data_IF_540494005594
#
_entry.id   IF_540494005594
#
_cell.length_a   1.000
_cell.length_b   1.000
_cell.length_c   1.000
_cell.angle_alpha   90.00
_cell.angle_beta   90.00
_cell.angle_gamma   90.00
#
_symmetry.space_group_name_H-M   'P 1'
#
loop_
_entity.id
_entity.type
_entity.pdbx_description
1 polymer ?
#
# COMPACT_ATOMS: atom_id res chain seq x y z
N UNK A 1 18.05 13.84 17.60
CA UNK A 1 16.88 12.76 17.83
C UNK A 1 15.62 13.44 17.11
N UNK A 2 15.37 14.39 17.47
CA UNK A 2 14.01 15.00 17.50
C UNK A 2 13.36 15.26 15.34
N UNK A 3 14.57 16.13 14.92
CA UNK A 3 14.42 15.87 13.37
C UNK A 3 13.69 14.39 12.57
N UNK A 4 14.53 13.56 12.94
CA UNK A 4 14.50 12.56 12.38
C UNK A 4 12.71 11.74 12.35
N UNK A 5 12.62 12.45 13.77
CA UNK A 5 11.08 11.94 13.81
C UNK A 5 9.96 12.78 13.10
N UNK A 6 9.85 14.35 13.26
CA UNK A 6 9.25 15.07 12.49
C UNK A 6 9.81 15.25 10.86
N UNK A 7 10.82 14.85 10.48
CA UNK A 7 10.66 14.04 9.23
C UNK A 7 10.02 13.03 8.47
N UNK A 8 10.35 11.97 9.52
CA UNK A 8 9.27 10.66 9.44
C UNK A 8 8.01 11.09 9.24
N UNK A 9 7.23 12.08 10.40
CA UNK A 9 6.07 12.12 10.51
C UNK A 9 5.57 13.35 9.10
N UNK A 10 6.46 13.97 8.67
CA UNK A 10 5.95 14.95 7.23
C UNK A 10 6.35 13.80 5.90
N UNK A 11 6.88 12.94 5.86
CA UNK A 11 7.64 11.79 4.97
C UNK A 11 6.21 11.04 4.81
N UNK A 12 5.82 10.23 5.74
CA UNK A 12 4.91 9.43 6.42
C UNK A 12 3.40 10.04 5.87
N UNK A 13 3.10 11.14 6.15
CA UNK A 13 1.55 11.62 5.94
C UNK A 13 1.83 12.01 4.32
N UNK A 14 2.65 11.85 3.78
CA UNK A 14 3.02 11.74 1.65
C UNK A 14 2.63 10.74 1.23
N UNK A 15 3.20 9.67 2.04
CA UNK A 15 3.30 8.19 1.73
C UNK A 15 2.28 7.53 1.84
N UNK A 16 1.28 7.91 2.56
CA UNK A 16 -0.27 7.38 3.19
C UNK A 16 -1.52 7.83 2.64
N UNK A 17 -0.73 8.78 2.12
CA UNK A 17 -2.02 9.72 1.41
C UNK A 17 -2.20 8.85 -0.11
N UNK A 18 -0.60 8.52 -0.67
CA UNK A 18 -0.30 8.00 -1.95
C UNK A 18 -0.77 6.98 -1.98
N UNK A 19 -0.54 6.09 -0.83
CA UNK A 19 -1.62 4.38 -0.66
C UNK A 19 -2.18 4.41 -0.47
N UNK A 20 -3.76 5.27 0.18
CA UNK A 20 -4.83 5.35 0.03
C UNK A 20 -5.34 5.82 -1.14
N UNK A 21 -4.83 6.65 -2.30
CA UNK A 21 -5.13 6.67 -3.47
C UNK A 21 -4.96 5.90 -4.08
N UNK A 22 -4.03 5.28 -4.60
CA UNK A 22 -3.70 3.82 -4.92
C UNK A 22 -4.87 2.66 -4.44
N UNK A 23 -5.41 2.59 -2.95
CA UNK A 23 -6.54 2.01 -2.43
C UNK A 23 -7.80 2.11 -2.88
N UNK A 24 -7.71 3.28 -3.00
CA UNK A 24 -9.23 3.65 -3.67
C UNK A 24 -9.18 3.63 -5.31
N UNK A 25 -8.24 3.86 -5.92
CA UNK A 25 -8.16 3.66 -7.31
C UNK A 25 -8.25 2.01 -7.71
N UNK A 26 -7.56 1.45 -7.07
CA UNK A 26 -7.59 -0.27 -7.15
C UNK A 26 -8.94 -0.80 -6.89
N UNK A 27 -9.81 0.01 -5.79
CA UNK A 27 -11.25 -0.57 -5.42
C UNK A 27 -12.22 -0.06 -6.47
N UNK A 28 -12.02 0.97 -7.15
CA UNK A 28 -13.03 1.43 -8.13
C UNK A 28 -12.65 0.87 -9.33
N UNK A 29 -11.71 0.17 -9.70
CA UNK A 29 -11.06 -0.84 -11.13
C UNK A 29 -10.77 -2.19 -11.06
N UNK A 30 -11.82 -2.82 -11.62
CA UNK A 30 -11.93 -4.70 -11.20
C UNK A 30 -10.77 -5.36 -11.86
N UNK A 31 -10.27 -4.11 -12.72
CA UNK A 31 -9.11 -4.90 -13.85
C UNK A 31 -7.79 -4.79 -13.02
N UNK A 32 -7.65 -3.90 -12.24
CA UNK A 32 -6.55 -3.93 -10.86
C UNK A 32 -6.85 -5.08 -9.89
N UNK A 33 -7.66 -5.04 -9.73
CA UNK A 33 -8.06 -6.10 -8.40
C UNK A 33 -7.69 -7.75 -8.79
N UNK A 34 -8.03 -8.11 -10.24
CA UNK A 34 -7.94 -8.97 -11.06
C UNK A 34 -6.39 -9.20 -11.21
N UNK A 35 -5.94 -8.01 -11.72
CA UNK A 35 -4.46 -8.26 -11.53
C UNK A 35 -3.48 -8.76 -10.67
N UNK A 36 -4.11 -7.82 -9.58
CA UNK A 36 -3.28 -8.27 -7.74
C UNK A 36 -4.01 -10.12 -7.76
N UNK A 37 -4.94 -10.46 -8.07
CA UNK A 37 -5.07 -11.33 -7.38
C UNK A 37 -4.66 -12.59 -8.29
N UNK A 38 -4.28 -12.49 -9.34
CA UNK A 38 -3.27 -13.53 -10.21
C UNK A 38 -1.54 -13.70 -9.37
N UNK A 39 -1.44 -12.52 -8.66
CA UNK A 39 0.04 -12.84 -8.13
C UNK A 39 -0.25 -13.82 -7.51
N UNK A 40 0.79 -14.26 -7.55
CA UNK A 40 1.18 -15.87 -6.60
C UNK A 40 1.83 -16.33 -5.38
N UNK A 41 2.30 -15.13 -4.84
CA UNK A 41 2.47 -14.97 -3.46
C UNK A 41 3.05 -13.45 -3.00
N UNK A 42 3.06 -13.14 -1.42
CA UNK A 42 3.21 -11.71 -0.69
C UNK A 42 4.22 -11.04 -1.38
N UNK A 43 5.44 -11.29 -2.32
CA UNK A 43 6.41 -10.59 -2.93
C UNK A 43 5.62 -9.96 -4.22
N UNK A 44 5.19 -11.05 -4.95
CA UNK A 44 4.94 -10.69 -6.29
C UNK A 44 3.08 -9.60 -6.23
N UNK A 45 2.27 -9.75 -4.87
CA UNK A 45 1.36 -9.03 -4.71
C UNK A 45 1.70 -7.13 -4.79
N UNK A 46 3.02 -7.49 -3.79
CA UNK A 46 3.46 -6.48 -3.29
C UNK A 46 4.26 -5.74 -4.72
N UNK A 47 5.43 -6.13 -5.28
CA UNK A 47 5.73 -5.50 -6.68
C UNK A 47 4.78 -5.17 -7.71
N UNK A 48 3.72 -5.82 -8.02
CA UNK A 48 2.88 -5.42 -8.50
C UNK A 48 1.99 -4.71 -8.13
N UNK A 49 0.91 -4.32 -6.76
CA UNK A 49 0.86 -3.07 -6.25
C UNK A 49 1.82 -2.16 -6.52
N UNK A 50 3.15 -1.69 -6.27
CA UNK A 50 4.10 -0.66 -6.51
C UNK A 50 4.14 -0.42 -8.30
N UNK A 51 4.02 -1.22 -8.93
CA UNK A 51 3.87 -1.34 -10.22
C UNK A 51 2.80 -1.05 -11.19
N UNK A 52 1.72 -0.46 -10.12
CA UNK A 52 -0.05 0.01 -10.71
C UNK A 52 0.12 1.80 -10.25
N UNK A 53 1.01 1.25 -8.57
CA UNK A 53 1.45 2.63 -8.26
C UNK A 53 1.95 3.68 -9.25
N UNK A 54 3.24 3.06 -9.97
CA UNK A 54 3.98 3.66 -11.16
C UNK A 54 3.27 4.06 -12.22
N UNK A 55 2.24 2.96 -12.73
CA UNK A 55 1.88 3.37 -13.99
C UNK A 55 0.93 4.66 -13.93
N UNK A 56 -0.01 4.96 -12.31
CA UNK A 56 -0.87 5.89 -12.29
C UNK A 56 -0.09 6.90 -11.95
N UNK A 57 1.10 7.35 -11.41
CA UNK A 57 1.82 8.34 -11.36
C UNK A 57 1.70 8.54 -9.89
N UNK A 58 1.71 7.63 -8.99
CA UNK A 58 1.25 7.64 -7.65
C UNK A 58 3.03 7.36 -6.97
N UNK A 59 3.56 7.86 -6.06
CA UNK A 59 4.48 8.19 -5.69
C UNK A 59 4.94 7.85 -4.58
N UNK A 60 5.04 6.28 -4.10
CA UNK A 60 5.43 5.83 -2.64
C UNK A 60 6.66 4.32 -3.08
N UNK A 61 7.65 4.03 -2.01
CA UNK A 61 8.60 3.25 -2.16
C UNK A 61 7.72 1.83 -1.51
N UNK A 62 8.03 0.79 -2.11
CA UNK A 62 8.16 -0.51 -1.06
C UNK A 62 8.30 -0.47 0.31
N UNK A 63 9.28 0.08 0.80
CA UNK A 63 9.84 0.18 2.06
C UNK A 63 8.60 0.98 2.89
N UNK A 64 7.82 2.10 2.38
CA UNK A 64 6.61 2.71 2.79
C UNK A 64 5.38 1.67 3.02
N UNK A 65 5.42 1.35 1.89
CA UNK A 65 3.80 -0.04 2.10
C UNK A 65 4.24 -0.78 2.59
N UNK A 66 5.48 -1.17 3.38
CA UNK A 66 5.93 -2.41 3.70
C UNK A 66 5.26 -1.63 5.73
N UNK A 67 5.74 -0.23 5.76
CA UNK A 67 5.36 0.71 7.13
C UNK A 67 4.18 0.35 7.07
N UNK A 68 3.66 0.96 6.15
CA UNK A 68 1.92 1.52 6.33
C UNK A 68 1.35 -0.32 6.35
N UNK A 69 1.94 -1.14 5.66
CA UNK A 69 0.96 -2.91 6.55
C UNK A 69 1.32 -3.01 7.65
N UNK A 70 2.83 -2.91 8.29
CA UNK A 70 3.15 -2.79 9.42
C UNK A 70 2.21 -2.33 10.72
N UNK A 71 1.95 -0.83 10.20
CA UNK A 71 1.41 -0.14 11.31
C UNK A 71 -0.14 -0.34 11.50
N UNK A 72 -0.46 -0.69 10.05
CA UNK A 72 -2.28 -1.37 10.01
C UNK A 72 -2.27 -2.41 10.67
N UNK A 73 -1.65 -3.57 10.80
CA UNK A 73 -1.56 -4.22 11.50
C UNK A 73 -1.69 -4.01 13.12
N UNK A 74 -1.34 -2.99 13.84
CA UNK A 74 -1.61 -2.31 14.92
C UNK A 74 -2.56 -1.58 15.32
N UNK A 75 -3.75 -1.38 14.38
CA UNK A 75 -4.87 -1.71 14.83
C UNK A 75 -5.20 0.35 14.22
N UNK A 76 -4.16 0.59 14.05
CA UNK A 76 -4.07 2.44 13.35
C UNK A 76 -4.37 2.46 12.09
N UNK A 77 -4.85 3.77 11.79
CA UNK A 77 -5.28 4.38 10.90
C UNK A 77 -5.21 3.61 9.17
N UNK A 78 -6.57 2.86 9.30
CA UNK A 78 -6.64 1.95 8.11
C UNK A 78 -6.60 3.00 6.68
N UNK A 79 -5.16 2.75 5.82
CA UNK A 79 -5.07 3.51 4.72
C UNK A 79 -5.02 2.82 3.55
N UNK A 80 -4.52 0.82 3.63
CA UNK A 80 -4.71 0.56 2.68
C UNK A 80 -6.23 -0.41 2.91
N UNK A 81 -7.28 -0.44 1.89
CA UNK A 81 -8.42 -1.08 1.98
C UNK A 81 -8.80 -2.33 2.47
N UNK A 82 -9.46 -2.93 3.18
CA UNK A 82 -9.29 -4.18 3.70
C UNK A 82 -9.47 -5.07 2.68
N UNK A 83 -9.92 -4.96 1.19
CA UNK A 83 -9.85 -5.71 0.35
C UNK A 83 -9.02 -6.26 0.17
N UNK A 84 -8.36 -5.34 0.05
CA UNK A 84 -6.71 -5.20 -0.77
C UNK A 84 -5.70 -6.27 0.71
N UNK A 85 -6.18 -5.70 1.52
CA UNK A 85 -5.36 -6.52 3.13
C UNK A 85 -5.45 -8.09 2.88
N UNK A 86 -7.26 -8.18 2.85
CA UNK A 86 -7.69 -9.58 2.65
C UNK A 86 -6.68 -10.26 1.34
N UNK A 87 -7.02 -9.76 0.55
CA UNK A 87 -6.00 -10.56 -0.67
C UNK A 87 -4.75 -11.11 -0.26
N UNK A 88 -4.00 -10.03 0.56
CA UNK A 88 -2.42 -10.23 0.83
C UNK A 88 -2.22 -10.96 1.85
N UNK A 89 -3.62 -11.02 2.71
CA UNK A 89 -3.31 -11.88 3.64
C UNK A 89 -4.32 -13.60 3.60
N UNK A 90 -4.94 -13.80 2.35
CA UNK A 90 -5.38 -15.05 2.14
C UNK A 90 -3.99 -15.86 1.25
N UNK A 91 -3.04 -15.36 1.28
CA UNK A 91 -1.85 -15.62 0.38
C UNK A 91 -0.62 -16.63 1.33
N UNK A 92 -1.32 -16.14 2.95
CA UNK A 92 -0.84 -17.23 3.82
C UNK A 92 -1.48 -17.49 4.82
#
# INVERSE_FOLDING_TARGET
MLEKAMQRDAEARYFEKEIKKLGELVLGDHTLLDRLDRTPSKSDFIDMYCTIAKEHGINFSKADLLIAVQEQKQGQDWIIPKKVLRMIADRF
#
